data_IF_910966424183
#
_entry.id   IF_910966424183
#
_cell.length_a   1.000
_cell.length_b   1.000
_cell.length_c   1.000
_cell.angle_alpha   90.00
_cell.angle_beta   90.00
_cell.angle_gamma   90.00
#
_symmetry.space_group_name_H-M   'P 1'
#
loop_
_entity.id
_entity.type
_entity.pdbx_description
1 polymer ?
#
# COMPACT_ATOMS: atom_id res chain seq x y z
N UNK A 1 12.31 -7.77 -3.19
CA UNK A 1 11.14 -8.12 -2.63
C UNK A 1 10.31 -7.52 -4.15
N UNK A 2 9.11 -8.37 -4.87
CA UNK A 2 8.35 -7.15 -5.74
C UNK A 2 7.12 -7.81 -5.24
N UNK A 3 6.28 -6.87 -5.21
CA UNK A 3 4.85 -6.84 -4.79
C UNK A 3 4.07 -6.50 -6.50
N UNK A 4 2.71 -6.99 -6.68
CA UNK A 4 1.81 -6.60 -7.38
C UNK A 4 1.40 -5.60 -7.77
N UNK A 5 0.79 -4.86 -8.93
CA UNK A 5 -0.10 -3.78 -9.02
C UNK A 5 -0.96 -4.54 -9.46
N UNK A 6 -2.03 -4.61 -8.82
CA UNK A 6 -3.54 -5.52 -9.34
C UNK A 6 -4.24 -4.95 -10.27
N UNK A 7 -5.01 -5.32 -11.10
CA UNK A 7 -5.62 -4.98 -11.74
C UNK A 7 -7.55 -5.12 -11.27
N UNK A 8 -7.26 -6.67 -11.72
CA UNK A 8 -8.92 -7.37 -11.46
C UNK A 8 -8.70 -8.86 -10.88
N UNK A 9 -9.69 -9.31 -10.53
CA UNK A 9 -9.72 -10.56 -10.14
C UNK A 9 -11.17 -11.24 -10.49
N UNK A 10 -10.81 -12.25 -11.46
CA UNK A 10 -12.31 -12.49 -12.33
C UNK A 10 -13.10 -13.57 -11.41
N UNK A 11 -11.95 -14.13 -10.24
CA UNK A 11 -13.20 -15.45 -9.43
C UNK A 11 -13.92 -14.43 -8.26
N UNK A 12 -13.59 -13.11 -7.74
CA UNK A 12 -14.11 -11.94 -7.17
C UNK A 12 -14.87 -11.26 -7.58
N UNK A 13 -14.97 -11.36 -9.19
CA UNK A 13 -15.32 -10.49 -10.30
C UNK A 13 -15.16 -9.06 -9.67
N UNK A 14 -14.29 -8.88 -9.67
CA UNK A 14 -13.47 -7.34 -9.03
C UNK A 14 -12.69 -6.68 -9.75
N UNK A 15 -13.16 -5.67 -10.39
CA UNK A 15 -11.96 -4.41 -11.09
C UNK A 15 -11.10 -3.20 -10.53
N UNK A 16 -10.47 -3.95 -9.83
CA UNK A 16 -9.35 -2.25 -9.41
C UNK A 16 -9.19 -0.88 -9.68
N UNK A 17 -9.44 -1.43 -11.22
CA UNK A 17 -9.28 -0.13 -12.05
C UNK A 17 -10.18 0.74 -11.80
N UNK A 18 -11.50 0.41 -11.06
CA UNK A 18 -12.74 1.15 -11.30
C UNK A 18 -13.38 1.35 -9.82
N UNK A 19 -12.66 0.87 -8.92
CA UNK A 19 -12.82 1.22 -7.57
C UNK A 19 -12.76 3.13 -7.63
N UNK A 20 -13.60 3.17 -6.59
CA UNK A 20 -13.83 4.33 -6.09
C UNK A 20 -13.06 4.74 -4.88
N UNK A 21 -13.15 5.89 -4.33
CA UNK A 21 -12.29 6.10 -2.65
C UNK A 21 -13.04 5.47 -1.78
N UNK A 22 -14.44 5.34 -1.99
CA UNK A 22 -15.39 4.59 -0.95
C UNK A 22 -15.02 3.16 -0.96
N UNK A 23 -14.81 2.01 -2.07
CA UNK A 23 -14.54 0.77 -2.07
C UNK A 23 -12.67 0.94 -1.45
N UNK A 24 -11.94 1.54 -2.00
CA UNK A 24 -10.82 1.74 -1.29
C UNK A 24 -10.87 1.90 0.36
N UNK A 25 -12.09 2.77 1.06
CA UNK A 25 -11.83 2.75 2.02
C UNK A 25 -11.91 1.89 2.64
N UNK A 26 -13.32 1.18 2.11
CA UNK A 26 -13.71 -0.55 3.30
C UNK A 26 -12.87 -1.38 3.40
N UNK A 27 -11.85 -1.17 2.02
CA UNK A 27 -11.40 -2.37 1.96
C UNK A 27 -9.81 -2.00 2.69
N UNK A 28 -9.40 -0.65 3.12
CA UNK A 28 -8.53 -0.45 4.07
C UNK A 28 -8.77 -0.76 5.30
N UNK A 29 -10.80 -0.71 5.53
CA UNK A 29 -10.81 -0.71 6.94
C UNK A 29 -10.90 -1.77 7.43
N UNK A 30 -10.67 -3.17 6.43
CA UNK A 30 -11.03 -4.26 6.36
C UNK A 30 -9.38 -5.08 6.78
N UNK A 31 -8.81 -4.86 6.39
CA UNK A 31 -7.43 -5.14 5.97
C UNK A 31 -6.89 -4.09 7.78
N UNK A 32 -7.08 -3.51 8.15
CA UNK A 32 -6.76 -3.02 9.53
C UNK A 32 -7.44 -3.36 10.46
N UNK A 33 -8.41 -3.68 10.12
CA UNK A 33 -8.77 -5.11 11.18
C UNK A 33 -8.20 -5.97 11.67
N UNK A 34 -7.94 -6.77 10.64
CA UNK A 34 -7.01 -7.84 9.96
C UNK A 34 -5.86 -7.68 10.93
N UNK A 35 -5.36 -6.68 10.54
CA UNK A 35 -3.62 -6.41 11.35
C UNK A 35 -3.70 -6.18 12.62
N UNK A 36 -5.12 -5.46 13.24
CA UNK A 36 -5.15 -5.10 14.58
C UNK A 36 -5.34 -6.61 15.44
N UNK A 37 -6.22 -7.17 14.83
CA UNK A 37 -6.33 -8.97 15.39
C UNK A 37 -5.09 -9.48 15.31
N UNK A 38 -4.18 -9.56 13.96
CA UNK A 38 -2.96 -10.19 14.21
C UNK A 38 -2.02 -9.77 15.52
N UNK A 39 -1.86 -8.30 15.45
CA UNK A 39 -1.42 -7.64 16.64
C UNK A 39 -1.63 -7.95 18.30
N UNK A 40 -2.93 -8.14 18.40
CA UNK A 40 -3.63 -8.70 19.53
C UNK A 40 -3.29 -9.99 20.12
N UNK A 41 -3.32 -10.92 19.23
CA UNK A 41 -2.75 -12.62 18.75
C UNK A 41 -1.50 -12.41 19.34
N UNK A 42 -0.85 -11.90 18.62
CA UNK A 42 0.68 -11.95 18.37
C UNK A 42 1.31 -13.20 17.63
N UNK A 43 0.70 -13.34 16.71
CA UNK A 43 0.75 -14.56 15.91
C UNK A 43 1.54 -13.13 14.74
N UNK A 44 2.59 -13.84 14.86
CA UNK A 44 4.13 -13.45 13.83
C UNK A 44 3.86 -13.46 11.91
N UNK A 45 3.38 -14.87 12.37
CA UNK A 45 2.71 -15.22 10.74
C UNK A 45 1.83 -14.35 9.90
N UNK A 46 0.93 -14.70 10.66
CA UNK A 46 -0.71 -13.34 10.62
C UNK A 46 -0.12 -11.89 10.38
N UNK A 47 0.52 -11.49 11.19
CA UNK A 47 1.23 -10.34 11.74
C UNK A 47 1.85 -10.10 10.28
N UNK A 48 2.86 -10.82 9.43
CA UNK A 48 3.35 -10.76 8.37
C UNK A 48 2.61 -10.49 7.00
N UNK A 49 1.20 -11.35 7.39
CA UNK A 49 0.31 -11.54 6.19
C UNK A 49 -0.40 -10.30 6.32
N UNK A 50 -1.12 -9.73 7.19
CA UNK A 50 -2.02 -8.67 7.23
C UNK A 50 -0.61 -7.16 6.71
N UNK A 51 0.10 -7.28 7.46
CA UNK A 51 0.60 -6.11 6.94
C UNK A 51 1.44 -6.14 5.46
N UNK A 52 1.36 -6.99 4.47
CA UNK A 52 2.01 -7.30 3.18
C UNK A 52 -0.08 -6.90 2.26
N UNK A 53 -0.88 -7.14 3.54
CA UNK A 53 -2.71 -7.05 2.52
C UNK A 53 -2.61 -5.46 2.90
N UNK A 54 -2.30 -5.10 3.63
CA UNK A 54 -2.15 -3.32 4.17
C UNK A 54 -1.47 -2.57 3.13
N UNK A 55 -0.49 -3.17 2.78
CA UNK A 55 1.05 -2.48 2.13
C UNK A 55 -0.01 -2.57 0.32
N UNK A 56 -0.36 -3.83 0.40
CA UNK A 56 -1.07 -4.15 -1.07
C UNK A 56 -2.42 -3.22 -1.60
N UNK A 57 -3.21 -2.65 -0.24
CA UNK A 57 -3.93 -1.40 -0.31
C UNK A 57 -3.28 -0.55 -0.94
N UNK A 58 -2.09 0.27 -0.13
CA UNK A 58 -1.52 1.16 -0.33
C UNK A 58 -1.12 1.00 -1.33
N UNK A 59 -0.44 0.23 -1.94
CA UNK A 59 0.08 0.02 -3.91
C UNK A 59 -1.26 0.80 -4.40
N UNK A 60 -2.50 -0.45 -4.42
CA UNK A 60 -3.96 0.22 -5.28
C UNK A 60 -3.77 2.11 -5.05
N UNK A 61 -3.75 2.54 -3.79
CA UNK A 61 -3.94 3.71 -3.96
C UNK A 61 -3.09 4.36 -4.39
N UNK A 62 -2.07 4.21 -4.54
CA UNK A 62 -1.07 4.80 -5.49
C UNK A 62 -0.80 4.57 -6.67
N UNK A 63 -0.95 3.30 -7.50
CA UNK A 63 -1.69 3.72 -8.53
C UNK A 63 -2.90 4.23 -9.09
N UNK A 64 -3.80 4.53 -8.34
CA UNK A 64 -4.97 5.44 -8.19
C UNK A 64 -4.61 6.54 -8.57
N UNK A 65 -3.89 7.22 -7.84
CA UNK A 65 -3.06 8.69 -7.49
C UNK A 65 -1.86 9.11 -9.25
N UNK A 66 -1.46 8.01 -9.30
CA UNK A 66 -0.39 7.88 -10.45
C UNK A 66 -1.41 7.63 -11.53
N UNK A 67 -2.40 7.22 -11.52
CA UNK A 67 -3.13 7.47 -12.97
C UNK A 67 -4.12 8.36 -13.00
N UNK A 68 -4.58 9.21 -11.97
CA UNK A 68 -5.47 10.57 -11.99
C UNK A 68 -3.90 11.79 -12.41
N UNK A 69 -2.50 11.75 -12.27
CA UNK A 69 -1.41 12.67 -12.85
C UNK A 69 -0.50 12.92 -11.68
N UNK A 70 -0.66 12.17 -10.58
CA UNK A 70 0.41 12.36 -9.64
C UNK A 70 1.57 11.84 -10.17
N UNK A 71 3.10 12.22 -9.34
CA UNK A 71 4.34 11.85 -9.38
C UNK A 71 4.39 11.04 -8.35
N UNK A 72 4.45 10.02 -8.12
CA UNK A 72 4.57 9.14 -6.89
C UNK A 72 5.94 9.37 -6.45
N UNK A 73 7.63 9.25 -7.19
CA UNK A 73 8.43 9.46 -6.47
C UNK A 73 8.50 10.86 -6.17
N UNK A 74 8.18 12.08 -6.60
CA UNK A 74 8.32 13.40 -6.03
C UNK A 74 7.78 12.89 -4.38
N UNK A 75 6.41 12.50 -4.46
CA UNK A 75 5.52 12.05 -3.06
C UNK A 75 6.97 11.52 -2.43
N UNK A 76 7.22 10.31 -2.62
CA UNK A 76 8.14 9.99 -1.46
C UNK A 76 9.30 11.31 -1.38
N UNK A 77 10.07 11.36 -2.07
CA UNK A 77 11.05 12.91 -1.85
C UNK A 77 10.37 13.61 -0.77
N UNK A 78 9.06 14.35 -0.89
CA UNK A 78 8.59 14.70 -0.34
C UNK A 78 8.31 14.43 1.21
N UNK A 79 7.81 13.54 1.18
CA UNK A 79 7.63 12.26 2.84
C UNK A 79 8.91 12.19 3.09
N UNK A 80 9.97 11.75 2.92
CA UNK A 80 11.23 11.52 3.26
C UNK A 80 12.08 12.77 3.76
N UNK A 81 11.77 13.87 2.86
CA UNK A 81 12.28 15.10 3.50
C UNK A 81 11.03 15.65 4.69
N UNK A 82 10.19 15.40 5.05
CA UNK A 82 9.10 15.78 6.22
C UNK A 82 9.97 14.89 7.31
N UNK A 83 10.35 13.84 6.96
CA UNK A 83 10.91 13.03 8.42
C UNK A 83 11.90 13.06 8.55
N UNK A 84 12.93 13.56 7.65
CA UNK A 84 13.94 14.41 8.06
C UNK A 84 14.08 15.76 8.36
N UNK A 85 12.98 16.25 8.84
CA UNK A 85 13.18 17.84 8.91
C UNK A 85 12.11 17.47 10.63
N UNK A 86 11.53 16.49 11.00
CA UNK A 86 11.20 16.03 11.99
C UNK A 86 12.10 15.32 12.91
N UNK A 87 13.52 15.19 12.90
CA UNK A 87 14.55 14.80 13.25
C UNK A 87 14.69 13.31 12.73
N UNK A 88 14.13 12.92 12.16
CA UNK A 88 14.36 11.24 12.54
C UNK A 88 15.43 10.85 11.35
N UNK A 89 16.09 9.97 12.08
CA UNK A 89 17.61 9.65 11.54
C UNK A 89 16.96 7.90 10.85
N UNK A 90 17.12 7.45 10.14
CA UNK A 90 16.85 7.04 9.06
C UNK A 90 18.61 5.67 9.45
N UNK A 91 17.34 4.28 9.65
CA UNK A 91 18.77 3.21 10.28
C UNK A 91 18.98 2.18 8.96
N UNK A 92 18.25 2.87 7.69
CA UNK A 92 17.83 2.10 6.18
C UNK A 92 17.39 2.24 5.46
N UNK A 93 16.90 1.96 4.08
CA UNK A 93 16.56 2.77 3.15
C UNK A 93 15.28 1.20 2.48
N UNK A 94 14.10 1.46 2.06
CA UNK A 94 13.76 0.61 1.46
C UNK A 94 13.42 1.17 0.11
N UNK A 95 13.71 0.58 -0.81
CA UNK A 95 13.49 1.00 -2.27
C UNK A 95 12.45 0.35 -2.88
N UNK A 96 11.56 1.58 -3.00
CA UNK A 96 10.17 0.89 -4.30
C UNK A 96 10.47 1.67 -5.55
N UNK A 97 10.25 0.66 -6.30
CA UNK A 97 10.41 0.37 -7.75
C UNK A 97 9.22 0.72 -8.41
N UNK A 98 8.56 1.65 -9.00
CA UNK A 98 7.79 1.81 -9.62
C UNK A 98 7.27 1.01 -11.34
N UNK A 99 7.39 -0.33 -11.47
CA UNK A 99 7.81 -0.54 -12.40
C UNK A 99 6.52 -1.31 -13.76
N UNK A 100 6.26 -0.47 -14.44
CA UNK A 100 4.90 -1.04 -15.31
C UNK A 100 5.05 -1.97 -16.27
N UNK A 101 4.40 -2.94 -16.56
CA UNK A 101 4.87 -3.94 -17.54
C UNK A 101 4.38 -3.37 -18.86
N UNK A 102 5.13 -3.18 -19.60
CA UNK A 102 5.04 -2.27 -20.93
C UNK A 102 4.96 -3.68 -21.74
#
# INVERSE_FOLDING_TARGET
>A
MKLMVLSHNDNLKQDNNTWSWNDIKEKHQEEAAELIQALTEKDNYQIAEEVLDEIQVCIGILDKLQRDGLNIEQMVLRHNKKLVNRNWKDKGVVNIQWCKNV
#
